data_IF_980651155966
#
_entry.id   IF_980651155966
#
_cell.length_a   1.000
_cell.length_b   1.000
_cell.length_c   1.000
_cell.angle_alpha   90.00
_cell.angle_beta   90.00
_cell.angle_gamma   90.00
#
_symmetry.space_group_name_H-M   'P 1'
#
loop_
_entity.id
_entity.type
_entity.pdbx_description
1 polymer ?
#
# COMPACT_ATOMS: atom_id res chain seq x y z
N UNK A 1 10.74 -36.65 -13.19
CA UNK A 1 11.23 -34.83 -12.64
C UNK A 1 11.76 -35.82 -11.16
N UNK A 2 12.55 -35.21 -10.85
CA UNK A 2 13.50 -35.33 -9.76
C UNK A 2 13.13 -34.50 -8.59
N UNK A 3 12.79 -34.02 -8.83
CA UNK A 3 11.81 -33.35 -6.86
C UNK A 3 10.31 -32.84 -7.60
N UNK A 4 9.17 -33.61 -6.34
CA UNK A 4 7.98 -33.37 -6.79
C UNK A 4 8.16 -32.08 -6.23
N UNK A 5 6.87 -31.20 -7.46
CA UNK A 5 6.36 -29.69 -6.63
C UNK A 5 5.44 -29.72 -5.56
N UNK A 6 5.20 -29.48 -4.67
CA UNK A 6 4.17 -29.34 -3.72
C UNK A 6 3.39 -28.12 -3.76
N UNK A 7 2.28 -28.34 -4.15
CA UNK A 7 1.26 -27.28 -4.62
C UNK A 7 1.18 -26.41 -3.57
N UNK A 8 0.13 -27.56 -2.48
CA UNK A 8 -0.52 -27.03 -1.28
C UNK A 8 0.48 -27.57 -0.33
N UNK A 9 0.66 -26.56 1.10
CA UNK A 9 0.99 -27.51 2.46
C UNK A 9 0.22 -27.18 3.61
N UNK A 10 0.76 -27.67 5.06
CA UNK A 10 -0.07 -26.64 6.24
C UNK A 10 0.44 -25.13 6.13
N UNK A 11 -0.39 -24.42 6.39
CA UNK A 11 -0.49 -22.85 6.94
C UNK A 11 -0.36 -22.34 8.37
N UNK A 12 0.41 -21.72 8.47
CA UNK A 12 0.49 -21.05 9.56
C UNK A 12 -1.09 -20.67 10.23
N UNK A 13 -1.47 -20.41 11.39
CA UNK A 13 -2.22 -19.50 11.56
C UNK A 13 -1.48 -18.18 11.61
N UNK A 14 -1.59 -17.07 11.35
CA UNK A 14 -0.83 -15.96 11.30
C UNK A 14 -1.34 -14.76 11.57
N UNK A 15 -0.76 -13.63 12.03
CA UNK A 15 -1.32 -12.67 12.81
C UNK A 15 -2.20 -11.94 11.87
N UNK A 16 -2.34 -11.91 10.55
CA UNK A 16 -3.16 -11.47 9.73
C UNK A 16 -3.51 -13.21 8.74
N UNK A 17 -4.74 -13.22 8.45
CA UNK A 17 -5.50 -13.84 7.93
C UNK A 17 -5.74 -13.70 6.73
N UNK A 18 -4.96 -13.01 5.32
CA UNK A 18 -5.41 -12.87 4.15
C UNK A 18 -6.45 -13.41 3.25
N UNK A 19 -7.56 -12.66 3.10
CA UNK A 19 -8.83 -13.55 2.70
C UNK A 19 -9.04 -12.61 1.37
N UNK A 20 -10.21 -13.16 0.14
CA UNK A 20 -10.50 -12.87 -1.05
C UNK A 20 -11.04 -11.16 -1.40
N UNK A 21 -11.56 -11.18 0.11
CA UNK A 21 -12.32 -9.22 0.32
C UNK A 21 -11.17 -8.80 0.46
N UNK A 22 -9.99 -8.78 0.94
CA UNK A 22 -8.81 -7.96 1.13
C UNK A 22 -8.19 -7.62 -0.47
N UNK A 23 -8.58 -8.70 -1.44
CA UNK A 23 -7.92 -8.52 -2.80
C UNK A 23 -8.85 -7.79 -3.18
N UNK A 24 -10.17 -7.87 -3.66
CA UNK A 24 -11.44 -7.60 -4.28
C UNK A 24 -11.60 -6.19 -4.01
N UNK A 25 -11.73 -5.65 -2.68
CA UNK A 25 -12.48 -4.43 -2.06
C UNK A 25 -11.45 -3.82 -1.35
N UNK A 26 -10.17 -3.82 -1.60
CA UNK A 26 -9.00 -3.47 -0.66
C UNK A 26 -9.10 -2.10 -0.02
N UNK A 27 -9.50 -1.48 -0.42
CA UNK A 27 -10.38 -0.53 0.37
C UNK A 27 -11.02 -0.06 1.35
N UNK A 28 -11.94 -1.08 1.03
CA UNK A 28 -13.12 -1.26 2.00
C UNK A 28 -13.60 -1.96 2.87
N UNK A 29 -12.43 -2.78 3.51
CA UNK A 29 -11.56 -2.97 4.47
C UNK A 29 -11.50 -2.71 5.70
N UNK A 30 -12.11 -3.28 6.72
CA UNK A 30 -11.85 -2.60 8.05
C UNK A 30 -10.57 -2.55 8.47
N UNK A 31 -9.78 -3.10 8.15
CA UNK A 31 -8.09 -3.30 7.87
C UNK A 31 -7.76 -2.76 6.74
N UNK A 32 -6.99 -2.07 6.43
CA UNK A 32 -6.26 -1.83 4.89
C UNK A 32 -5.05 -1.97 4.66
N UNK A 33 -5.19 -3.42 4.83
CA UNK A 33 -4.07 -4.36 4.53
C UNK A 33 -3.12 -3.87 3.23
N UNK A 34 -3.75 -3.26 2.29
CA UNK A 34 -2.97 -2.77 0.85
C UNK A 34 -1.35 -1.93 1.27
N UNK A 35 -1.81 -1.42 2.95
CA UNK A 35 -0.94 -0.73 3.36
C UNK A 35 0.54 -1.21 3.73
N UNK A 36 0.13 -2.62 3.67
CA UNK A 36 1.46 -3.66 4.65
C UNK A 36 1.74 -4.65 3.57
N UNK A 37 1.68 -4.09 2.50
CA UNK A 37 1.97 -5.03 1.20
C UNK A 37 3.88 -4.83 1.13
N UNK A 38 4.36 -6.50 0.93
CA UNK A 38 5.66 -6.66 0.41
C UNK A 38 5.99 -7.41 -0.44
N UNK A 39 5.27 -7.88 -0.73
CA UNK A 39 5.17 -8.65 -2.67
C UNK A 39 3.93 -8.34 -3.13
N UNK A 40 4.18 -8.86 -4.59
CA UNK A 40 2.99 -8.66 -5.27
C UNK A 40 2.89 -9.80 -5.90
N UNK A 41 1.08 -9.92 -6.48
CA UNK A 41 0.73 -10.37 -7.33
C UNK A 41 -0.48 -10.35 -8.10
N UNK A 42 -0.48 -11.26 -9.65
CA UNK A 42 -1.48 -10.61 -10.32
C UNK A 42 -1.72 -12.14 -11.59
N UNK A 43 -1.97 -12.82 -10.51
CA UNK A 43 -2.71 -14.32 -11.44
C UNK A 43 -3.87 -14.53 -10.66
N UNK A 44 -5.44 -14.63 -11.81
CA UNK A 44 -6.34 -15.47 -10.72
C UNK A 44 -6.42 -16.06 -9.61
N UNK A 45 -7.48 -16.63 -9.42
CA UNK A 45 -7.65 -17.68 -8.25
C UNK A 45 -7.48 -19.00 -9.36
N UNK A 46 -6.88 -19.80 -8.89
CA UNK A 46 -7.17 -20.97 -9.32
C UNK A 46 -6.66 -22.48 -8.81
N UNK A 47 -8.00 -22.84 -8.43
CA UNK A 47 -7.58 -24.16 -7.29
C UNK A 47 -8.21 -25.26 -8.37
N UNK A 48 -7.29 -26.74 -8.14
CA UNK A 48 -7.73 -27.60 -8.90
C UNK A 48 -8.30 -29.07 -8.16
N UNK A 49 -9.41 -29.71 -7.90
CA UNK A 49 -9.96 -30.54 -7.23
C UNK A 49 -10.14 -31.64 -8.19
N UNK A 50 -9.21 -32.28 -9.49
CA UNK A 50 -9.33 -33.40 -9.73
C UNK A 50 -9.38 -34.59 -9.02
N UNK A 51 -8.29 -34.51 -7.43
CA UNK A 51 -8.54 -35.71 -6.86
C UNK A 51 -9.57 -35.80 -6.12
N UNK A 52 -10.69 -34.88 -6.15
CA UNK A 52 -11.19 -35.09 -5.28
C UNK A 52 -12.65 -35.37 -6.07
N UNK A 53 -13.45 -36.21 -7.07
CA UNK A 53 -14.76 -35.90 -7.61
C UNK A 53 -15.71 -35.71 -7.04
N UNK A 54 -16.20 -35.70 -5.67
CA UNK A 54 -17.17 -35.21 -5.39
C UNK A 54 -17.10 -33.23 -5.15
N UNK A 55 -16.03 -33.52 -5.68
CA UNK A 55 -15.77 -31.45 -5.77
C UNK A 55 -16.48 -31.10 -7.16
N UNK A 56 -16.89 -29.70 -6.53
CA UNK A 56 -17.02 -28.75 -8.01
C UNK A 56 -16.04 -29.09 -8.86
N UNK A 57 -16.20 -29.39 -10.06
CA UNK A 57 -15.12 -29.76 -11.54
C UNK A 57 -14.97 -28.41 -12.00
N UNK A 58 -15.94 -27.65 -11.87
CA UNK A 58 -16.11 -26.02 -12.50
C UNK A 58 -16.16 -25.24 -11.80
N UNK A 59 -15.12 -24.40 -10.64
CA UNK A 59 -15.14 -23.37 -10.23
C UNK A 59 -15.15 -21.92 -10.80
N UNK A 60 -15.88 -21.63 -10.93
CA UNK A 60 -16.07 -19.90 -11.31
C UNK A 60 -15.60 -19.28 -10.02
N UNK A 61 -14.15 -18.52 -10.13
CA UNK A 61 -14.16 -17.66 -8.82
C UNK A 61 -14.36 -16.39 -8.56
N UNK A 62 -14.54 -15.78 -8.05
CA UNK A 62 -14.34 -14.43 -7.79
C UNK A 62 -13.44 -13.51 -8.30
N UNK A 63 -13.58 -12.84 -9.65
CA UNK A 63 -12.46 -12.45 -10.41
C UNK A 63 -11.91 -10.81 -9.24
N UNK A 64 -10.62 -11.25 -9.07
CA UNK A 64 -9.79 -10.47 -8.52
C UNK A 64 -8.83 -8.85 -8.99
N UNK A 65 -8.39 -8.08 -9.01
CA UNK A 65 -7.54 -7.71 -9.59
C UNK A 65 -5.97 -7.71 -8.88
N UNK A 66 -4.96 -7.58 -9.81
CA UNK A 66 -3.50 -7.73 -8.57
C UNK A 66 -3.75 -7.23 -7.55
N UNK A 67 -2.67 -7.98 -6.69
CA UNK A 67 -2.61 -7.27 -5.17
C UNK A 67 -1.20 -7.66 -4.72
N UNK A 68 -1.21 -7.35 -2.99
CA UNK A 68 -0.44 -6.83 -2.62
C UNK A 68 -0.61 -7.98 -1.35
N UNK A 69 0.39 -8.78 -0.71
CA UNK A 69 0.60 -9.81 0.38
C UNK A 69 1.09 -9.12 1.36
N UNK A 70 0.07 -8.69 2.57
CA UNK A 70 0.72 -8.24 3.92
C UNK A 70 1.47 -8.79 4.42
N UNK A 71 2.32 -7.71 5.13
CA UNK A 71 3.79 -8.64 6.13
C UNK A 71 2.90 -9.25 7.19
N UNK A 72 1.94 -9.08 7.88
CA UNK A 72 0.94 -10.14 8.54
C UNK A 72 0.90 -11.72 8.58
N UNK A 73 0.67 -11.75 7.37
CA UNK A 73 0.52 -13.12 7.03
C UNK A 73 2.13 -14.02 7.24
N UNK A 74 3.39 -13.49 6.98
CA UNK A 74 4.58 -14.19 7.36
C UNK A 74 5.03 -14.19 8.95
N UNK A 75 3.90 -13.16 10.46
CA UNK A 75 4.16 -13.79 11.08
C UNK A 75 3.23 -14.38 12.25
N UNK A 76 3.44 -15.41 13.13
CA UNK A 76 2.22 -16.22 13.86
C UNK A 76 1.69 -15.30 14.69
N UNK A 77 -0.06 -15.72 14.81
CA UNK A 77 -1.03 -15.20 15.72
C UNK A 77 -0.64 -14.94 16.89
N UNK A 78 -0.19 -15.97 17.60
CA UNK A 78 0.81 -16.18 18.86
C UNK A 78 2.47 -15.46 18.94
N UNK A 79 2.75 -15.38 20.40
CA UNK A 79 4.06 -14.81 20.17
C UNK A 79 5.06 -15.92 20.40
N UNK A 80 5.43 -15.97 18.85
CA UNK A 80 6.88 -16.99 19.00
C UNK A 80 8.03 -16.48 18.72
N UNK A 81 9.02 -16.64 18.98
CA UNK A 81 10.10 -16.23 18.70
C UNK A 81 11.24 -16.67 17.91
N UNK A 82 11.72 -16.12 17.11
CA UNK A 82 12.10 -16.87 15.72
C UNK A 82 11.98 -17.30 14.29
N UNK A 83 10.23 -17.18 14.37
CA UNK A 83 9.48 -18.11 13.41
C UNK A 83 8.84 -16.53 12.56
N UNK A 84 9.12 -17.12 11.10
CA UNK A 84 8.76 -15.97 10.20
C UNK A 84 8.21 -17.50 8.72
N UNK A 85 7.05 -17.38 8.62
CA UNK A 85 6.37 -18.62 8.17
C UNK A 85 6.52 -17.54 6.45
N UNK A 86 7.14 -18.33 4.92
CA UNK A 86 7.33 -17.84 3.70
C UNK A 86 6.39 -19.16 2.77
N UNK A 87 6.35 -18.57 1.96
CA UNK A 87 6.10 -19.55 0.84
C UNK A 87 4.41 -19.65 1.32
N UNK A 88 4.10 -21.20 1.05
CA UNK A 88 2.86 -21.67 0.86
C UNK A 88 2.78 -21.94 2.09
N UNK A 89 3.27 -21.73 3.65
CA UNK A 89 3.30 -21.93 4.69
C UNK A 89 2.50 -20.61 5.15
N UNK A 90 2.58 -19.53 4.51
CA UNK A 90 2.13 -18.08 4.82
C UNK A 90 0.34 -18.23 5.27
N UNK A 91 -0.31 -17.42 6.43
CA UNK A 91 -1.62 -16.82 6.82
C UNK A 91 -2.56 -16.54 5.90
N UNK A 92 -2.79 -17.61 4.60
CA UNK A 92 -3.99 -17.03 3.89
C UNK A 92 -5.09 -17.77 3.84
N UNK A 93 -6.11 -17.37 3.39
CA UNK A 93 -7.49 -18.41 3.27
C UNK A 93 -6.98 -19.37 1.86
N UNK A 94 -8.42 -20.73 2.19
CA UNK A 94 -7.08 -21.50 0.98
C UNK A 94 -7.93 -20.99 -0.42
N UNK A 95 -8.85 -20.08 -0.92
CA UNK A 95 -9.20 -19.69 -1.74
C UNK A 95 -8.09 -18.76 -2.72
N UNK A 96 -7.38 -17.77 -1.35
CA UNK A 96 -6.47 -16.79 -1.84
C UNK A 96 -4.95 -17.86 -1.71
N UNK A 97 -4.95 -19.30 -1.40
CA UNK A 97 -3.19 -19.57 -2.20
C UNK A 97 -3.88 -20.12 -3.29
N UNK A 98 -4.73 -20.06 -3.88
CA UNK A 98 -5.08 -20.36 -5.26
C UNK A 98 -4.33 -19.69 -6.28
N UNK A 99 -3.78 -18.36 -5.87
CA UNK A 99 -3.21 -16.97 -6.26
C UNK A 99 -1.66 -17.04 -5.85
N UNK A 100 -1.69 -16.65 -4.30
CA UNK A 100 -0.11 -16.62 -4.33
C UNK A 100 0.71 -17.75 -3.88
N UNK A 101 0.40 -18.86 -4.49
CA UNK A 101 1.12 -19.85 -4.66
C UNK A 101 2.45 -19.91 -5.45
N UNK A 102 1.98 -18.69 -6.49
CA UNK A 102 3.04 -18.87 -7.93
C UNK A 102 4.38 -18.55 -7.94
N UNK A 103 5.04 -19.15 -8.40
CA UNK A 103 6.40 -18.91 -8.10
C UNK A 103 7.14 -17.88 -7.92
N UNK A 104 6.69 -16.80 -8.72
CA UNK A 104 6.64 -15.35 -8.96
C UNK A 104 6.57 -14.63 -7.21
N UNK A 105 5.39 -14.69 -7.01
CA UNK A 105 4.37 -14.12 -5.83
C UNK A 105 5.46 -14.73 -4.41
N UNK A 106 5.58 -16.12 -4.77
CA UNK A 106 6.36 -17.04 -3.41
C UNK A 106 7.84 -16.64 -3.86
N UNK A 107 8.69 -16.10 -4.69
CA UNK A 107 9.76 -15.71 -4.74
C UNK A 107 10.14 -14.11 -3.43
N UNK A 108 8.93 -13.13 -4.10
CA UNK A 108 8.78 -12.20 -3.16
C UNK A 108 8.64 -12.38 -1.77
N UNK A 109 7.63 -13.10 -1.28
CA UNK A 109 7.50 -13.38 -0.21
C UNK A 109 8.27 -13.78 0.69
N UNK A 110 9.83 -14.88 -0.02
CA UNK A 110 10.76 -15.11 0.54
C UNK A 110 11.85 -14.23 0.68
N UNK A 111 12.07 -13.17 -0.43
CA UNK A 111 12.67 -11.75 -0.16
C UNK A 111 12.02 -10.88 0.97
N UNK A 112 11.16 -11.03 0.98
CA UNK A 112 10.27 -10.27 2.58
C UNK A 112 10.33 -10.85 3.27
N UNK A 113 10.35 -12.31 3.63
CA UNK A 113 10.77 -12.81 4.97
C UNK A 113 12.09 -12.63 5.47
N UNK A 114 12.64 -12.85 4.17
CA UNK A 114 14.78 -12.90 4.38
C UNK A 114 15.14 -11.06 5.38
N UNK A 115 14.45 -10.13 4.38
CA UNK A 115 14.65 -8.69 4.55
C UNK A 115 14.19 -8.19 6.24
N UNK A 116 12.98 -9.01 6.39
CA UNK A 116 12.35 -9.03 8.03
C UNK A 116 13.13 -9.88 9.17
N UNK A 117 13.42 -10.55 8.76
CA UNK A 117 14.72 -11.96 9.70
C UNK A 117 15.81 -10.37 9.59
N UNK A 118 16.31 -10.26 8.41
CA UNK A 118 17.55 -8.89 8.72
C UNK A 118 17.37 -8.41 9.73
N UNK A 119 16.11 -7.31 8.89
CA UNK A 119 16.18 -6.38 10.36
C UNK A 119 15.54 -6.33 11.62
N UNK A 120 15.31 -7.72 11.81
CA UNK A 120 14.98 -8.23 13.15
C UNK A 120 16.05 -7.98 13.88
N UNK A 121 17.27 -9.10 13.12
CA UNK A 121 18.61 -8.62 14.05
C UNK A 121 19.08 -7.84 14.27
N UNK A 122 19.63 -7.05 13.33
CA UNK A 122 20.18 -5.69 12.79
C UNK A 122 19.24 -4.53 13.65
N UNK A 123 18.34 -4.60 14.00
CA UNK A 123 17.98 -3.50 15.23
C UNK A 123 17.52 -4.18 16.33
N UNK A 124 18.23 -5.27 16.69
CA UNK A 124 17.56 -6.00 17.80
C UNK A 124 16.73 -6.08 18.47
N UNK A 125 15.50 -6.18 17.74
CA UNK A 125 14.19 -6.60 18.28
C UNK A 125 13.87 -7.82 18.41
N UNK A 126 12.91 -8.00 19.59
CA UNK A 126 12.47 -8.90 20.85
C UNK A 126 11.96 -10.48 19.62
N UNK A 127 11.24 -9.66 18.44
CA UNK A 127 10.60 -10.60 17.66
C UNK A 127 10.58 -9.97 16.15
N UNK A 128 10.25 -10.60 14.74
CA UNK A 128 10.03 -10.14 14.13
C UNK A 128 8.78 -9.37 13.60
N UNK A 129 7.92 -9.70 14.94
CA UNK A 129 6.60 -8.65 14.61
C UNK A 129 6.90 -7.20 15.38
N UNK A 130 8.24 -7.44 15.95
CA UNK A 130 7.80 -5.81 16.71
C UNK A 130 9.08 -5.02 15.18
N UNK A 131 9.68 -5.35 14.27
CA UNK A 131 9.96 -4.75 13.45
C UNK A 131 8.55 -3.83 12.74
N UNK A 132 8.90 -2.47 12.48
CA UNK A 132 7.93 -1.83 11.88
C UNK A 132 8.13 -2.52 10.85
N UNK A 133 6.76 -1.75 10.26
CA UNK A 133 6.03 -2.08 8.81
C UNK A 133 6.60 -1.29 7.42
N UNK A 134 6.65 -0.41 7.70
CA UNK A 134 7.50 0.91 7.19
C UNK A 134 9.39 0.52 7.15
N UNK A 135 9.74 -0.21 8.03
CA UNK A 135 10.93 -0.32 7.49
C UNK A 135 11.63 -1.59 6.45
N UNK A 136 10.29 -2.56 6.85
CA UNK A 136 10.55 -3.40 5.73
C UNK A 136 10.14 -3.11 4.21
N UNK A 137 9.16 -2.24 4.02
CA UNK A 137 8.61 -1.74 3.19
C UNK A 137 9.86 -0.84 2.47
N UNK A 138 10.50 -0.27 2.97
CA UNK A 138 11.49 0.58 2.91
C UNK A 138 12.66 0.14 2.42
N UNK A 139 13.64 -0.87 2.95
CA UNK A 139 14.17 -2.21 2.47
C UNK A 139 13.78 -2.65 0.70
N UNK A 140 12.55 -2.96 1.22
CA UNK A 140 12.06 -3.64 0.35
C UNK A 140 12.34 -3.21 -1.24
N UNK A 141 11.76 -1.51 -1.05
CA UNK A 141 11.72 -0.43 -2.25
C UNK A 141 13.54 -0.46 -2.82
N UNK A 142 13.94 0.12 -1.33
CA UNK A 142 15.60 -0.23 -2.39
C UNK A 142 15.99 -0.78 -2.99
N UNK A 143 15.72 -2.01 -2.67
CA UNK A 143 15.92 -3.68 -3.54
C UNK A 143 14.96 -4.02 -4.94
N UNK A 144 14.79 -2.69 -4.88
CA UNK A 144 13.66 -2.20 -6.22
C UNK A 144 12.70 -3.49 -6.60
N UNK A 145 12.22 -3.58 -5.01
CA UNK A 145 10.82 -4.45 -5.11
C UNK A 145 9.55 -3.80 -5.66
N UNK A 146 8.02 -4.13 -5.72
CA UNK A 146 7.02 -3.86 -5.98
C UNK A 146 6.43 -3.67 -4.23
N UNK A 147 5.94 -2.69 -3.63
CA UNK A 147 4.82 -2.42 -2.77
C UNK A 147 2.85 -2.98 -2.85
N UNK A 148 3.07 -2.26 -4.19
CA UNK A 148 1.73 -1.98 -4.54
C UNK A 148 1.97 -2.95 -6.40
N UNK A 149 1.12 -3.06 -7.14
CA UNK A 149 1.18 -3.91 -8.30
C UNK A 149 0.33 -3.45 -9.34
N UNK A 150 1.44 -1.81 -9.46
CA UNK A 150 0.90 -1.28 -10.55
C UNK A 150 1.27 -1.00 -11.78
N UNK A 151 0.80 -1.52 -12.92
CA UNK A 151 0.84 -2.22 -13.93
C UNK A 151 1.51 -1.36 -15.09
N UNK A 152 1.19 -0.03 -14.96
CA UNK A 152 1.49 1.06 -15.84
C UNK A 152 2.71 1.87 -14.90
N UNK A 153 3.25 1.31 -14.09
CA UNK A 153 4.40 1.97 -13.56
C UNK A 153 5.46 0.77 -13.61
N UNK A 154 6.20 1.07 -14.37
CA UNK A 154 7.90 0.53 -13.99
C UNK A 154 8.77 0.80 -13.09
N UNK A 155 9.99 -0.21 -12.94
CA UNK A 155 11.74 0.59 -12.05
C UNK A 155 11.56 1.32 -12.94
N UNK A 156 11.92 1.80 -13.89
CA UNK A 156 12.71 2.81 -14.71
C UNK A 156 10.99 3.83 -14.77
N UNK A 157 10.44 4.33 -14.21
CA UNK A 157 9.50 5.56 -14.39
C UNK A 157 10.27 6.52 -13.34
N UNK A 158 10.49 7.92 -13.62
CA UNK A 158 11.09 8.58 -12.93
C UNK A 158 10.39 8.55 -10.90
N UNK A 159 9.36 8.85 -11.67
CA UNK A 159 8.56 8.70 -10.14
C UNK A 159 8.43 7.51 -8.97
N UNK A 160 8.96 6.47 -9.86
CA UNK A 160 8.36 4.93 -9.35
C UNK A 160 8.31 5.22 -7.62
N UNK A 161 9.38 5.62 -7.32
CA UNK A 161 9.44 5.65 -5.61
C UNK A 161 8.63 6.06 -4.83
N UNK A 162 8.38 7.84 -5.06
CA UNK A 162 6.98 8.14 -5.08
C UNK A 162 5.90 7.84 -5.43
N UNK A 163 5.54 7.55 -6.18
CA UNK A 163 4.21 6.54 -6.59
C UNK A 163 4.18 5.14 -5.85
N UNK A 164 5.29 4.49 -5.75
CA UNK A 164 5.15 3.00 -4.61
C UNK A 164 4.97 3.85 -3.45
N UNK A 165 5.08 4.52 -2.49
CA UNK A 165 5.51 5.13 -1.16
C UNK A 165 3.80 5.82 -1.00
N UNK A 166 3.24 6.67 -1.92
CA UNK A 166 2.20 7.46 -1.81
C UNK A 166 0.70 6.35 -1.63
N UNK A 167 1.40 5.71 -2.53
CA UNK A 167 -0.02 4.38 -3.08
C UNK A 167 0.03 3.99 -2.03
N UNK A 168 1.22 2.86 -1.11
CA UNK A 168 1.34 2.31 -0.19
C UNK A 168 1.29 2.70 1.24
N UNK A 169 1.13 4.44 1.40
CA UNK A 169 0.61 5.37 2.26
C UNK A 169 -1.12 5.11 2.29
N UNK A 170 -1.78 5.44 0.78
CA UNK A 170 -3.03 5.33 1.14
C UNK A 170 -3.62 6.45 0.49
N UNK A 171 -2.47 7.90 0.39
CA UNK A 171 -3.15 9.06 0.01
C UNK A 171 -3.24 9.37 -1.65
N UNK A 172 -3.08 8.27 -2.35
CA UNK A 172 -3.32 7.85 -3.00
C UNK A 172 -3.53 6.53 -3.83
N UNK A 173 -4.90 6.32 -4.28
CA UNK A 173 -5.11 4.49 -4.64
C UNK A 173 -5.33 4.50 -6.26
N UNK A 174 -4.64 2.95 -6.49
CA UNK A 174 -5.10 2.59 -7.79
C UNK A 174 -6.24 1.97 -8.14
N UNK A 175 -6.63 1.52 -9.31
CA UNK A 175 -8.00 1.19 -9.80
C UNK A 175 -7.21 -0.25 -10.19
N UNK A 176 -8.25 -1.52 -9.42
CA UNK A 176 -8.42 -2.83 -9.59
C UNK A 176 -8.91 -3.42 -11.08
N UNK A 177 -8.77 -3.62 -11.68
CA UNK A 177 -9.53 -4.30 -12.97
C UNK A 177 -9.03 -6.10 -13.33
N UNK A 178 -9.77 -6.83 -13.09
CA UNK A 178 -9.58 -8.62 -13.31
C UNK A 178 -9.58 -7.84 -14.99
N UNK A 179 -8.45 -9.03 -15.31
CA UNK A 179 -7.89 -9.36 -16.56
C UNK A 179 -7.55 -10.76 -16.98
N UNK A 180 -8.43 -11.95 -17.04
CA UNK A 180 -8.19 -12.82 -17.72
C UNK A 180 -7.09 -13.43 -16.61
N UNK A 181 -6.10 -14.27 -16.92
CA UNK A 181 -4.57 -14.39 -16.55
C UNK A 181 -3.86 -13.22 -15.93
N UNK A 182 -3.85 -12.21 -16.14
CA UNK A 182 -3.25 -11.52 -16.06
C UNK A 182 -4.06 -10.04 -15.14
N UNK A 183 -4.51 -10.16 -14.03
CA UNK A 183 -4.75 -9.06 -13.32
C UNK A 183 -4.42 -7.53 -13.43
N UNK A 184 -4.66 -6.27 -13.09
CA UNK A 184 -4.26 -5.56 -13.10
C UNK A 184 -4.57 -4.44 -12.36
N UNK A 185 -3.50 -3.17 -11.70
CA UNK A 185 -4.19 -2.23 -10.86
C UNK A 185 -3.29 -1.08 -11.14
N UNK A 186 -4.24 -0.31 -12.03
CA UNK A 186 -3.85 0.73 -12.47
C UNK A 186 -3.46 2.17 -11.63
N UNK A 187 -2.31 2.60 -11.49
CA UNK A 187 -2.12 3.84 -11.10
C UNK A 187 -2.48 5.00 -11.68
N UNK A 188 -2.67 5.02 -13.01
CA UNK A 188 -2.89 6.02 -14.10
C UNK A 188 -2.19 7.70 -13.97
N UNK A 189 -0.69 7.45 -13.94
CA UNK A 189 0.19 8.31 -13.35
C UNK A 189 0.02 9.76 -14.31
N UNK A 190 -0.38 9.43 -15.28
CA UNK A 190 -0.68 11.17 -16.27
C UNK A 190 -1.93 11.30 -16.25
N UNK A 191 -3.01 10.85 -15.42
CA UNK A 191 -4.25 11.09 -15.56
C UNK A 191 -4.29 12.92 -14.04
N UNK A 192 -5.42 13.31 -14.78
CA UNK A 192 -5.61 14.32 -13.34
C UNK A 192 -6.58 13.92 -13.08
N UNK A 193 -7.25 14.39 -11.64
CA UNK A 193 -8.07 14.25 -10.63
C UNK A 193 -8.99 15.29 -10.34
N UNK A 194 -9.95 14.61 -10.42
CA UNK A 194 -11.40 15.56 -9.56
C UNK A 194 -11.00 15.84 -7.78
N UNK A 195 -11.04 16.81 -7.58
CA UNK A 195 -10.73 17.48 -6.60
C UNK A 195 -12.05 16.76 -5.37
N UNK A 196 -12.97 16.73 -5.66
CA UNK A 196 -14.02 15.84 -5.12
C UNK A 196 -13.45 14.44 -4.45
N UNK A 197 -12.77 13.40 -5.65
CA UNK A 197 -12.59 12.58 -5.22
C UNK A 197 -11.25 11.99 -4.19
N UNK A 198 -10.41 12.90 -4.70
CA UNK A 198 -9.26 12.95 -3.93
C UNK A 198 -9.69 13.29 -2.34
N UNK A 199 -10.62 14.38 -2.14
CA UNK A 199 -10.60 14.53 -1.24
C UNK A 199 -11.96 13.57 -0.04
N UNK A 200 -12.18 12.87 -0.59
CA UNK A 200 -13.70 11.73 -0.19
C UNK A 200 -12.74 11.18 0.09
N UNK A 201 -11.19 10.24 -0.86
CA UNK A 201 -10.52 9.11 -0.51
C UNK A 201 -9.87 9.47 0.85
N UNK A 202 -9.21 10.48 0.97
CA UNK A 202 -8.81 11.35 2.31
C UNK A 202 -9.58 11.88 3.27
N UNK A 203 -10.85 11.67 3.82
CA UNK A 203 -11.73 11.77 4.77
C UNK A 203 -11.62 10.98 5.51
N UNK A 204 -11.78 9.31 4.68
CA UNK A 204 -11.64 7.92 5.03
C UNK A 204 -10.78 7.76 5.66
N UNK A 205 -9.06 8.46 6.04
CA UNK A 205 -8.30 8.19 6.33
C UNK A 205 -8.18 8.54 7.79
N UNK A 206 -7.91 7.93 8.76
CA UNK A 206 -8.44 7.72 10.25
C UNK A 206 -6.82 8.23 10.96
N UNK A 207 -6.54 8.61 11.70
CA UNK A 207 -5.00 8.85 12.40
C UNK A 207 -5.01 8.57 13.55
N UNK A 208 -4.54 7.63 14.60
CA UNK A 208 -4.59 7.11 15.80
C UNK A 208 -3.64 8.12 16.58
N UNK A 209 -3.93 9.06 17.39
CA UNK A 209 -3.14 10.10 18.37
C UNK A 209 -2.45 8.96 19.25
N UNK A 210 -1.88 9.73 19.79
CA UNK A 210 -1.08 9.38 21.13
C UNK A 210 -1.80 9.38 22.32
N UNK A 211 -3.15 9.52 22.67
CA UNK A 211 -4.17 8.86 23.50
C UNK A 211 -4.82 7.76 22.77
N UNK A 212 -5.09 7.19 21.30
CA UNK A 212 -5.79 6.12 21.27
C UNK A 212 -6.88 6.99 20.62
N UNK A 213 -7.53 8.20 20.27
CA UNK A 213 -8.26 8.91 19.84
C UNK A 213 -8.15 8.77 18.12
N UNK A 214 -8.96 8.17 16.86
CA UNK A 214 -8.85 8.07 16.33
C UNK A 214 -9.33 9.82 15.30
N UNK A 215 -8.48 10.33 14.68
CA UNK A 215 -9.09 11.80 14.29
C UNK A 215 -8.78 11.24 12.61
N UNK A 216 -9.82 12.08 11.75
CA UNK A 216 -10.53 12.01 10.54
C UNK A 216 -9.76 12.86 9.46
N UNK A 217 -9.53 12.72 8.52
CA UNK A 217 -9.04 13.83 7.88
C UNK A 217 -10.72 15.31 7.64
N UNK A 218 -9.85 16.29 8.29
CA UNK A 218 -11.11 17.76 8.28
C UNK A 218 -10.61 18.35 7.05
N UNK A 219 -11.98 18.83 6.83
CA UNK A 219 -12.20 19.90 5.57
C UNK A 219 -13.07 21.36 6.51
N UNK A 220 -12.08 22.24 5.63
CA UNK A 220 -12.81 23.86 5.91
C UNK A 220 -13.96 23.84 5.63
N UNK A 221 -14.59 23.28 4.94
CA UNK A 221 -16.23 23.22 4.43
C UNK A 221 -16.70 21.59 4.59
N UNK A 222 -17.80 21.40 4.10
CA UNK A 222 -18.65 20.27 4.19
C UNK A 222 -17.93 19.84 2.92
N UNK A 223 -17.83 18.52 2.40
CA UNK A 223 -17.35 17.39 1.13
C UNK A 223 -18.62 17.56 0.16
N UNK A 224 -19.54 18.71 0.62
CA UNK A 224 -21.04 18.07 -0.29
C UNK A 224 -20.92 19.19 -1.47
N UNK A 225 -20.07 20.35 -0.79
CA UNK A 225 -20.12 21.89 -1.09
C UNK A 225 -18.54 21.71 -2.69
N UNK A 226 -18.28 20.61 -1.74
CA UNK A 226 -17.21 20.73 -3.20
C UNK A 226 -17.50 20.49 -4.71
N UNK A 227 -16.82 21.06 -5.32
CA UNK A 227 -17.25 20.93 -6.90
C UNK A 227 -17.14 19.52 -7.11
N UNK A 228 -17.85 18.72 -7.73
CA UNK A 228 -17.90 16.98 -8.77
C UNK A 228 -17.06 17.36 -9.71
N UNK A 229 -16.83 18.64 -10.64
CA UNK A 229 -16.52 18.15 -11.43
C UNK A 229 -15.00 19.36 -11.79
N UNK A 230 -14.90 20.15 -10.40
CA UNK A 230 -13.73 20.66 -10.20
C UNK A 230 -12.24 19.52 -10.37
N UNK A 231 -10.89 19.55 -11.67
CA UNK A 231 -10.17 18.90 -11.02
C UNK A 231 -8.97 19.80 -10.47
N UNK A 232 -8.01 18.94 -9.85
CA UNK A 232 -6.83 19.67 -8.90
C UNK A 232 -5.82 20.49 -10.03
N UNK A 233 -5.79 21.55 -10.29
CA UNK A 233 -4.65 22.20 -10.28
C UNK A 233 -3.29 21.99 -9.30
N UNK A 234 -2.47 22.87 -10.30
CA UNK A 234 -1.14 22.67 -9.02
C UNK A 234 -1.69 23.63 -7.94
N UNK A 235 -1.77 24.71 -7.77
CA UNK A 235 -2.21 25.81 -6.97
C UNK A 235 -3.21 25.16 -6.40
N UNK A 236 -4.30 24.15 -5.97
CA UNK A 236 -5.39 23.80 -5.40
C UNK A 236 -4.96 22.41 -4.54
N UNK A 237 -4.07 21.40 -5.16
CA UNK A 237 -3.06 20.96 -4.64
C UNK A 237 -2.22 21.36 -3.67
N UNK A 238 -1.37 22.37 -4.11
CA UNK A 238 -0.86 22.60 -2.61
C UNK A 238 -1.01 23.26 -1.23
N UNK A 239 -2.66 23.92 -1.58
CA UNK A 239 -3.61 24.18 -0.48
C UNK A 239 -4.17 22.66 -0.25
N UNK A 240 -4.44 21.96 -0.74
CA UNK A 240 -4.64 20.44 -0.17
C UNK A 240 -3.37 20.00 0.58
N UNK A 241 -2.64 20.31 0.25
CA UNK A 241 -1.29 19.46 1.09
C UNK A 241 -0.81 20.20 2.41
N UNK A 242 -1.04 21.22 1.23
CA UNK A 242 -0.84 22.43 3.62
C UNK A 242 -1.69 21.72 4.63
N UNK A 243 -3.27 21.86 4.12
CA UNK A 243 -4.31 21.30 5.05
C UNK A 243 -3.97 19.76 5.25
N UNK A 244 -3.87 19.39 4.56
CA UNK A 244 -3.41 17.59 4.93
C UNK A 244 -2.32 18.13 6.47
N UNK A 245 -1.14 18.41 5.78
CA UNK A 245 -0.15 18.27 6.52
C UNK A 245 -0.84 19.30 8.31
N UNK A 246 -1.20 20.18 8.46
CA UNK A 246 -1.58 20.67 9.20
C UNK A 246 -2.96 19.47 10.28
N UNK A 247 -3.43 19.09 9.44
CA UNK A 247 -4.68 17.75 9.76
C UNK A 247 -3.58 16.62 10.30
N UNK A 248 -2.50 15.95 9.95
CA UNK A 248 -1.56 15.19 10.57
C UNK A 248 -0.57 15.61 11.79
N UNK A 249 -0.47 16.97 11.41
CA UNK A 249 0.18 17.36 12.49
C UNK A 249 -0.64 17.72 14.17
N UNK A 250 -2.12 17.80 14.30
CA UNK A 250 -2.89 18.09 14.82
C UNK A 250 -2.89 16.54 15.28
N UNK A 251 -3.29 15.41 14.77
CA UNK A 251 -2.78 14.15 15.40
C UNK A 251 -2.01 13.35 15.65
N UNK A 252 -0.55 14.03 15.43
CA UNK A 252 0.47 13.50 15.63
C UNK A 252 1.41 14.12 16.01
N UNK A 253 1.70 15.15 17.02
CA UNK A 253 2.39 16.37 17.44
C UNK A 253 4.32 16.65 17.41
N UNK A 254 4.32 15.04 17.45
CA UNK A 254 5.97 14.67 17.18
C UNK A 254 5.72 14.73 15.65
N UNK A 255 5.15 14.84 15.10
CA UNK A 255 5.29 15.08 13.07
C UNK A 255 6.40 15.94 12.63
N UNK A 256 7.58 14.81 12.43
CA UNK A 256 8.27 16.22 11.69
C UNK A 256 8.03 16.09 10.59
N UNK A 257 7.30 17.75 10.06
CA UNK A 257 7.80 17.83 8.37
C UNK A 257 9.03 18.07 7.85
N UNK A 258 8.92 17.28 6.75
CA UNK A 258 10.46 17.90 5.95
C UNK A 258 10.56 19.21 6.16
N UNK A 259 9.16 20.90 6.04
CA UNK A 259 9.60 21.99 6.01
C UNK A 259 8.53 22.30 6.69
N UNK A 260 8.92 23.69 7.62
CA UNK A 260 8.02 24.35 7.83
C UNK A 260 6.98 25.34 7.32
N UNK A 261 5.89 25.13 7.28
CA UNK A 261 4.19 25.98 7.25
C UNK A 261 4.47 26.86 5.62
N UNK A 262 5.64 26.57 4.65
CA UNK A 262 5.45 26.85 3.26
C UNK A 262 5.59 26.25 2.34
N UNK A 263 4.39 25.65 2.15
CA UNK A 263 4.68 24.16 1.16
C UNK A 263 4.46 25.35 -0.21
N UNK A 264 3.62 26.25 -0.45
CA UNK A 264 4.13 26.89 -1.88
C UNK A 264 4.95 27.08 -2.18
N UNK A 265 5.77 27.93 -1.27
CA UNK A 265 7.65 28.06 -1.86
C UNK A 265 8.54 26.85 -1.69
N UNK A 266 8.02 26.24 -0.88
CA UNK A 266 9.38 24.84 -1.00
C UNK A 266 8.82 23.98 -2.63
N UNK A 267 7.81 24.04 -2.84
CA UNK A 267 7.13 23.40 -4.19
C UNK A 267 7.19 24.36 -5.25
N UNK A 268 7.21 25.77 -5.25
CA UNK A 268 8.12 26.13 -6.48
C UNK A 268 9.45 26.32 -6.53
N UNK A 269 10.13 26.51 -5.42
CA UNK A 269 11.66 26.42 -5.75
C UNK A 269 12.45 24.72 -5.87
N UNK A 270 11.60 23.86 -5.85
CA UNK A 270 12.06 22.46 -6.25
C UNK A 270 11.32 21.54 -7.18
N UNK A 271 10.53 22.10 -7.43
CA UNK A 271 9.70 21.54 -8.74
C UNK A 271 10.40 21.05 -9.69
N UNK A 272 11.69 21.31 -10.51
CA UNK A 272 12.14 21.12 -11.40
C UNK A 272 12.97 20.28 -10.59
N UNK A 273 13.60 20.30 -9.78
CA UNK A 273 14.79 19.39 -8.75
C UNK A 273 14.42 18.39 -8.72
N UNK A 274 12.65 17.90 -8.35
CA UNK A 274 12.10 16.92 -8.29
C UNK A 274 11.49 15.97 -9.60
N UNK A 275 11.98 16.78 -10.69
CA UNK A 275 11.74 16.31 -12.22
C UNK A 275 10.33 16.48 -12.62
N UNK A 276 9.90 17.50 -12.05
CA UNK A 276 8.22 18.05 -12.57
C UNK A 276 8.94 19.24 -13.69
N UNK A 277 7.74 19.62 -14.67
CA UNK A 277 8.26 20.47 -15.41
C UNK A 277 7.21 21.15 -15.74
N UNK A 278 6.96 22.41 -16.48
CA UNK A 278 5.90 23.42 -16.60
C UNK A 278 5.17 24.01 -15.66
N UNK A 279 5.56 24.32 -14.22
CA UNK A 279 5.18 25.08 -13.13
C UNK A 279 4.35 25.90 -13.69
N UNK A 280 3.03 25.63 -13.52
CA UNK A 280 2.12 26.70 -13.81
C UNK A 280 0.60 26.47 -12.69
N UNK A 281 0.18 27.44 -11.77
CA UNK A 281 -0.61 27.18 -10.57
C UNK A 281 -1.84 26.99 -11.32
N UNK A 282 -2.31 27.42 -12.49
CA UNK A 282 -3.37 27.32 -13.01
C UNK A 282 -3.46 26.07 -13.73
N UNK A 283 -2.29 25.15 -14.10
CA UNK A 283 -2.58 23.82 -14.62
C UNK A 283 -2.91 22.91 -14.21
N UNK A 284 -3.82 21.70 -14.42
CA UNK A 284 -4.37 20.82 -14.19
C UNK A 284 -2.68 19.60 -14.01
N UNK A 285 -2.86 19.25 -11.83
CA UNK A 285 -1.92 18.55 -12.12
C UNK A 285 -2.09 16.75 -12.06
N UNK A 286 -0.75 16.29 -12.87
CA UNK A 286 -1.02 14.76 -13.35
C UNK A 286 -1.29 14.27 -11.55
N UNK A 287 -2.13 13.26 -11.80
CA UNK A 287 -1.34 12.04 -10.92
C UNK A 287 -0.16 11.85 -10.33
N UNK A 288 0.84 11.71 -10.82
CA UNK A 288 2.32 11.31 -10.76
C UNK A 288 3.05 12.55 -9.92
N UNK A 289 2.37 13.74 -10.52
CA UNK A 289 2.94 14.87 -9.80
C UNK A 289 2.82 15.15 -8.40
N UNK A 290 1.73 15.48 -8.17
CA UNK A 290 0.52 15.30 -7.02
C UNK A 290 1.24 14.09 -5.58
N UNK A 291 1.95 13.11 -6.31
CA UNK A 291 2.13 11.80 -5.60
C UNK A 291 3.45 11.85 -5.79
N UNK A 292 4.26 12.91 -6.26
CA UNK A 292 5.87 13.50 -5.96
C UNK A 292 5.77 14.93 -4.85
N UNK A 293 4.53 15.66 -5.13
CA UNK A 293 4.37 16.74 -4.40
C UNK A 293 4.23 15.52 -2.82
N UNK A 294 3.09 15.57 -2.40
CA UNK A 294 2.70 14.77 -1.31
C UNK A 294 4.25 13.90 -0.63
N UNK A 295 5.00 13.62 -1.18
CA UNK A 295 5.95 12.52 -0.85
C UNK A 295 7.11 13.33 -0.57
N UNK A 296 7.61 14.09 -1.02
CA UNK A 296 8.16 15.52 -1.00
C UNK A 296 7.98 16.36 -0.10
N UNK A 297 7.42 16.70 0.19
CA UNK A 297 6.69 17.53 1.56
C UNK A 297 6.24 16.87 2.61
N UNK A 298 5.01 15.83 2.56
CA UNK A 298 4.55 15.84 3.97
C UNK A 298 5.77 14.30 4.02
N UNK A 299 5.90 13.37 3.13
CA UNK A 299 6.45 12.35 3.30
C UNK A 299 5.74 11.35 4.31
N UNK A 300 4.33 10.98 3.75
CA UNK A 300 3.58 9.86 5.11
C UNK A 300 3.87 8.74 5.18
N UNK A 301 4.60 8.27 4.47
CA UNK A 301 5.09 7.29 4.25
C UNK A 301 6.26 6.73 5.25
N UNK A 302 7.29 7.82 5.53
CA UNK A 302 8.37 7.30 6.14
C UNK A 302 7.62 8.28 7.74
N UNK A 303 6.88 9.27 7.85
CA UNK A 303 6.67 10.12 8.77
C UNK A 303 5.62 9.95 9.52
N UNK A 304 4.42 8.68 8.88
CA UNK A 304 3.71 8.34 9.73
C UNK A 304 3.73 6.73 9.94
N UNK A 305 3.99 5.48 10.91
CA UNK A 305 4.14 4.62 11.21
C UNK A 305 2.47 3.39 11.26
N UNK A 306 2.51 2.09 10.66
CA UNK A 306 1.58 1.45 10.80
C UNK A 306 1.58 0.47 11.70
N UNK A 307 0.38 0.10 12.24
CA UNK A 307 0.73 -1.79 12.75
C UNK A 307 0.38 -2.71 11.56
N UNK A 308 0.51 -3.45 12.05
CA UNK A 308 0.23 -5.10 11.02
C UNK A 308 -0.90 -4.94 9.86
N UNK A 309 -2.05 -4.05 10.85
CA UNK A 309 -3.23 -4.40 10.14
C UNK A 309 -3.55 -2.92 9.42
N UNK A 310 -2.87 -2.11 9.20
CA UNK A 310 -2.52 -1.13 8.38
C UNK A 310 -2.84 0.08 8.95
N UNK A 311 -3.44 0.70 9.77
CA UNK A 311 -4.02 1.87 10.89
C UNK A 311 -2.46 2.01 10.79
N UNK A 312 -2.90 3.50 10.62
CA UNK A 312 -1.61 4.86 11.36
C UNK A 312 -1.85 4.76 12.41
N UNK A 313 -0.46 4.66 13.34
CA UNK A 313 -0.24 4.93 14.06
C UNK A 313 0.92 5.83 14.93
N UNK A 314 0.65 6.91 15.93
CA UNK A 314 1.64 7.35 16.39
C UNK A 314 3.12 6.13 16.74
N UNK A 315 3.96 7.38 16.21
CA UNK A 315 5.47 6.61 16.61
C UNK A 315 5.58 6.34 17.90
#
# INVERSE_FOLDING_TARGET
>A
ALIPYHREGRRMQGLIRFKVQDISQPYLQPSPLYRTGIAVGDYPIDHHHRKNPEAPQHLGFYPIPSFSVPLGVLLPALEFKGIIAAEKAISVSNVVNGTTRLQPCVLLIGQAAGTLAALAIKGNYSSAKAVPVRAVQAALLTQKAYLLPYADVSLSDKDFYSIQRIGAAGFLRGKGQPNAWANRTWFEPDSTLFSYQFLKDLSVIQIKNTLGKSLTFSLEEPLQKVDKEERLSIANSIYWVELLQKNIQSALPNFSTVTPTAIDQIVRNNWSAWGLTDFNPNRLIKKRELAVLIDKTINPFVSIEIDHFGNYISP
#
